data_IF_736974979735
#
_entry.id   IF_736974979735
#
_cell.length_a   1.000
_cell.length_b   1.000
_cell.length_c   1.000
_cell.angle_alpha   90.00
_cell.angle_beta   90.00
_cell.angle_gamma   90.00
#
_symmetry.space_group_name_H-M   'P 1'
#
loop_
_entity.id
_entity.type
_entity.pdbx_description
1 polymer ?
#
# COMPACT_ATOMS: atom_id res chain seq x y z
N UNK A 1 21.72 -32.34 12.44
CA UNK A 1 21.41 -32.63 10.92
C UNK A 1 19.81 -31.98 11.06
N UNK A 2 19.03 -32.74 11.72
CA UNK A 2 17.78 -32.29 11.92
C UNK A 2 17.26 -30.77 13.03
N UNK A 3 18.09 -30.12 13.37
CA UNK A 3 18.08 -29.15 14.26
C UNK A 3 18.48 -27.63 13.03
N UNK A 4 19.52 -27.89 12.23
CA UNK A 4 20.13 -26.86 10.89
C UNK A 4 18.96 -26.80 10.28
N UNK A 5 18.12 -28.02 9.77
CA UNK A 5 17.40 -28.10 8.66
C UNK A 5 15.77 -26.94 9.74
N UNK A 6 15.57 -27.18 10.84
CA UNK A 6 14.87 -26.42 11.59
C UNK A 6 14.56 -24.72 11.76
N UNK A 7 16.03 -24.71 11.68
CA UNK A 7 16.52 -23.14 12.41
C UNK A 7 16.86 -21.94 10.79
N UNK A 8 17.14 -23.27 9.67
CA UNK A 8 17.63 -22.33 8.75
C UNK A 8 16.03 -21.35 7.74
N UNK A 9 15.25 -21.80 7.75
CA UNK A 9 14.47 -20.73 7.35
C UNK A 9 14.02 -19.30 8.19
N UNK A 10 14.04 -19.79 9.62
CA UNK A 10 14.02 -18.70 10.39
C UNK A 10 15.65 -17.31 10.22
N UNK A 11 16.67 -18.51 10.44
CA UNK A 11 17.60 -17.55 10.13
C UNK A 11 17.56 -16.81 8.96
N UNK A 12 17.33 -16.93 7.66
CA UNK A 12 17.06 -17.11 6.24
C UNK A 12 16.05 -15.54 6.35
N UNK A 13 14.89 -15.82 6.85
CA UNK A 13 13.85 -14.78 6.56
C UNK A 13 14.74 -13.39 7.57
N UNK A 14 15.20 -13.88 9.15
CA UNK A 14 16.12 -12.75 10.08
C UNK A 14 16.87 -12.04 8.71
N UNK A 15 17.73 -12.29 8.30
CA UNK A 15 19.00 -12.14 7.42
C UNK A 15 18.55 -11.18 6.35
N UNK A 16 17.53 -11.95 5.57
CA UNK A 16 16.82 -11.52 4.26
C UNK A 16 16.18 -9.88 4.70
N UNK A 17 15.51 -9.87 5.62
CA UNK A 17 14.70 -8.53 6.18
C UNK A 17 15.59 -7.83 7.43
N UNK A 18 16.17 -8.13 7.64
CA UNK A 18 17.70 -7.62 8.56
C UNK A 18 17.35 -5.78 8.47
N UNK A 19 17.67 -4.72 7.64
CA UNK A 19 17.27 -3.85 7.62
C UNK A 19 16.10 -3.30 7.20
N UNK A 20 14.71 -3.84 7.23
CA UNK A 20 13.36 -2.97 7.24
C UNK A 20 13.32 -3.15 8.52
N UNK A 21 12.51 -2.12 8.08
CA UNK A 21 11.51 -1.56 9.22
C UNK A 21 10.44 -2.43 9.73
N UNK A 22 9.51 -2.01 11.02
CA UNK A 22 8.43 -2.88 11.48
C UNK A 22 7.43 -2.38 10.74
N UNK A 23 6.71 -3.38 10.47
CA UNK A 23 5.42 -3.17 9.07
C UNK A 23 4.93 -4.79 8.52
N UNK A 24 4.20 -4.68 7.86
CA UNK A 24 3.69 -5.85 6.93
C UNK A 24 4.97 -6.15 5.78
N UNK A 25 5.74 -7.41 5.92
CA UNK A 25 6.68 -7.40 4.86
C UNK A 25 5.51 -8.40 3.51
N UNK A 26 5.03 -9.50 3.73
CA UNK A 26 4.06 -10.18 2.94
C UNK A 26 2.87 -10.51 3.15
N UNK A 27 2.19 -10.40 2.28
CA UNK A 27 0.60 -10.92 2.79
C UNK A 27 -0.32 -9.77 3.13
N UNK A 28 -1.30 -10.45 4.31
CA UNK A 28 -2.19 -9.90 5.08
C UNK A 28 -3.22 -8.95 4.33
N UNK A 29 -3.22 -9.59 3.08
CA UNK A 29 -3.97 -8.82 1.90
C UNK A 29 -5.57 -8.57 2.85
N UNK A 30 -6.26 -7.52 3.00
CA UNK A 30 -7.33 -6.68 3.25
C UNK A 30 -8.04 -7.08 2.26
N UNK A 31 -9.61 -7.79 2.24
CA UNK A 31 -10.69 -7.55 1.67
C UNK A 31 -11.66 -7.46 2.06
N UNK A 32 -12.91 -6.65 1.61
CA UNK A 32 -14.26 -7.05 2.27
C UNK A 32 -14.72 -8.33 2.14
N UNK A 33 -15.87 -8.79 3.20
CA UNK A 33 -16.63 -10.15 3.19
C UNK A 33 -17.56 -9.82 2.02
N UNK A 34 -17.98 -11.26 1.43
CA UNK A 34 -19.02 -10.79 0.19
C UNK A 34 -20.41 -10.08 0.82
N UNK A 35 -21.39 -10.10 1.90
CA UNK A 35 -21.92 -9.16 2.46
C UNK A 35 -21.79 -7.92 2.62
N UNK A 36 -20.54 -6.87 2.55
CA UNK A 36 -19.80 -6.39 2.44
C UNK A 36 -19.92 -5.77 4.68
N UNK A 37 -20.20 -6.38 5.26
CA UNK A 37 -20.02 -6.12 6.46
C UNK A 37 -18.95 -6.01 7.85
N UNK A 38 -18.04 -6.80 7.22
CA UNK A 38 -16.87 -7.60 7.65
C UNK A 38 -15.51 -7.30 6.67
N UNK A 39 -14.60 -7.43 7.49
CA UNK A 39 -13.11 -7.45 6.51
C UNK A 39 -12.52 -8.72 6.80
N UNK A 40 -11.85 -9.36 5.80
CA UNK A 40 -11.06 -10.84 5.90
C UNK A 40 -9.87 -10.26 5.50
N UNK A 41 -8.79 -10.84 6.81
CA UNK A 41 -7.83 -10.43 6.89
C UNK A 41 -6.81 -11.67 6.43
N UNK A 42 -6.51 -11.91 5.29
CA UNK A 42 -5.28 -13.10 4.51
C UNK A 42 -4.31 -13.46 5.68
N UNK A 43 -3.48 -14.51 5.50
CA UNK A 43 -2.36 -14.76 6.45
C UNK A 43 -1.36 -13.99 5.67
N UNK A 44 0.09 -13.71 6.56
CA UNK A 44 0.99 -12.76 5.69
C UNK A 44 2.19 -13.01 7.14
N UNK A 45 3.35 -12.46 6.42
CA UNK A 45 4.93 -12.19 7.33
C UNK A 45 4.88 -10.68 8.07
N UNK A 46 5.00 -10.64 8.86
CA UNK A 46 5.13 -8.75 9.77
C UNK A 46 6.38 -9.33 10.42
N UNK A 47 7.35 -7.74 10.20
CA UNK A 47 8.26 -7.74 10.94
C UNK A 47 7.75 -6.63 12.40
N UNK A 48 8.10 -6.63 13.21
CA UNK A 48 7.41 -6.46 14.51
C UNK A 48 8.18 -6.43 15.71
N UNK A 49 8.50 -5.50 16.77
CA UNK A 49 9.34 -5.30 18.08
C UNK A 49 10.85 -6.26 17.35
N UNK A 50 11.16 -5.73 16.30
CA UNK A 50 12.90 -6.38 15.31
C UNK A 50 12.40 -7.96 14.96
N UNK A 51 11.51 -8.54 15.38
CA UNK A 51 11.66 -9.93 14.97
C UNK A 51 10.51 -10.25 14.03
N UNK A 52 10.54 -11.00 13.43
CA UNK A 52 9.59 -11.69 12.01
C UNK A 52 8.74 -12.66 12.68
N UNK A 53 7.55 -12.17 12.40
CA UNK A 53 6.23 -13.06 12.65
C UNK A 53 5.49 -13.91 11.38
N UNK A 54 4.89 -15.45 11.68
CA UNK A 54 4.28 -15.86 10.61
C UNK A 54 3.14 -15.61 11.02
N UNK A 55 1.81 -15.43 10.43
CA UNK A 55 0.67 -15.04 10.55
C UNK A 55 -0.26 -15.81 9.67
N UNK A 56 -0.46 -17.64 9.98
CA UNK A 56 -0.52 -18.77 8.40
C UNK A 56 -1.71 -18.39 8.31
N UNK A 57 -3.12 -18.00 9.32
CA UNK A 57 -4.41 -18.30 9.47
C UNK A 57 -5.08 -16.43 8.60
N UNK A 58 -6.59 -16.75 8.33
CA UNK A 58 -7.10 -15.79 8.01
C UNK A 58 -8.23 -15.71 8.72
N UNK A 59 -8.52 -14.08 8.97
CA UNK A 59 -9.13 -13.59 10.12
C UNK A 59 -10.46 -13.24 9.43
N UNK A 60 -11.41 -13.35 10.04
CA UNK A 60 -12.95 -12.18 9.78
C UNK A 60 -13.19 -11.26 10.68
N UNK A 61 -13.27 -10.24 10.28
CA UNK A 61 -13.60 -8.89 11.43
C UNK A 61 -14.91 -8.46 10.85
N UNK A 62 -16.01 -8.65 12.29
CA UNK A 62 -17.16 -7.43 11.71
C UNK A 62 -16.85 -6.24 11.91
N UNK A 63 -17.46 -5.25 10.70
CA UNK A 63 -17.15 -3.64 10.61
C UNK A 63 -17.98 -3.17 11.17
N UNK A 64 -18.02 -2.06 11.70
CA UNK A 64 -18.78 -1.01 12.82
C UNK A 64 -19.76 -0.41 11.51
N UNK A 65 -21.07 -0.44 11.19
CA UNK A 65 -21.04 0.40 10.02
C UNK A 65 -22.26 2.07 11.29
N UNK A 66 -21.27 2.64 11.68
CA UNK A 66 -21.65 3.56 12.15
C UNK A 66 -21.55 5.01 12.06
N UNK A 67 -20.89 4.85 10.67
CA UNK A 67 -20.43 6.21 9.80
C UNK A 67 -19.19 6.96 10.78
N UNK A 68 -18.64 6.26 11.24
CA UNK A 68 -17.27 7.15 12.05
C UNK A 68 -16.00 6.32 11.43
N UNK A 69 -14.78 6.59 11.58
CA UNK A 69 -13.61 6.38 11.23
C UNK A 69 -12.91 5.26 11.77
N UNK A 70 -13.08 4.04 11.59
CA UNK A 70 -12.39 3.16 12.76
C UNK A 70 -10.85 2.52 12.09
N UNK A 71 -10.01 2.41 12.20
CA UNK A 71 -8.26 1.81 12.21
C UNK A 71 -8.38 0.72 12.55
N UNK A 72 -7.90 -0.47 11.63
CA UNK A 72 -7.78 -1.61 12.13
C UNK A 72 -5.92 -1.65 12.57
N UNK A 73 -5.85 -2.30 13.67
CA UNK A 73 -4.68 -2.77 14.11
C UNK A 73 -4.28 -4.02 14.14
N UNK A 74 -2.76 -4.55 13.62
CA UNK A 74 -2.71 -5.76 14.54
C UNK A 74 -1.65 -5.36 15.76
N UNK A 75 -2.20 -6.04 16.99
CA UNK A 75 -1.62 -5.96 18.29
C UNK A 75 -0.92 -7.51 18.50
N UNK A 76 0.11 -7.33 19.41
CA UNK A 76 0.97 -8.25 20.09
C UNK A 76 -0.23 -8.10 21.56
N UNK A 77 -0.34 -9.13 21.66
CA UNK A 77 -1.44 -9.45 22.81
C UNK A 77 -0.49 -10.00 24.15
N UNK A 78 0.08 -11.22 23.72
CA UNK A 78 1.30 -11.44 24.72
C UNK A 78 2.48 -12.31 23.99
N UNK A 79 3.44 -12.21 25.12
CA UNK A 79 4.67 -12.82 24.83
C UNK A 79 4.76 -14.18 25.96
N UNK A 80 4.26 -15.42 25.68
CA UNK A 80 4.99 -16.09 26.72
C UNK A 80 5.56 -17.26 26.37
N UNK A 81 6.66 -17.56 27.62
CA UNK A 81 7.83 -18.36 27.50
C UNK A 81 7.16 -19.70 28.02
N UNK A 82 7.54 -20.56 26.90
CA UNK A 82 7.50 -22.42 27.37
C UNK A 82 8.71 -23.31 27.32
N UNK A 83 9.31 -22.88 28.13
CA UNK A 83 10.72 -23.84 28.08
C UNK A 83 11.62 -23.00 27.05
N UNK A 84 12.43 -23.06 26.18
CA UNK A 84 12.80 -22.79 25.40
C UNK A 84 12.30 -22.01 24.29
N UNK A 85 11.07 -22.04 24.19
CA UNK A 85 10.13 -21.58 23.12
C UNK A 85 8.90 -20.40 23.49
N UNK A 86 9.36 -19.33 22.78
CA UNK A 86 8.69 -17.85 23.06
C UNK A 86 7.38 -18.05 22.08
N UNK A 87 6.39 -17.89 21.99
CA UNK A 87 4.98 -17.73 21.90
C UNK A 87 4.60 -16.29 21.71
N UNK A 88 4.01 -16.01 20.80
CA UNK A 88 3.13 -14.73 20.41
C UNK A 88 1.97 -14.78 20.16
N UNK A 89 1.35 -13.83 20.78
CA UNK A 89 -0.07 -13.86 20.34
C UNK A 89 -0.65 -12.57 20.18
N UNK A 90 -1.36 -12.45 18.51
CA UNK A 90 -2.08 -11.31 17.88
C UNK A 90 -3.07 -11.45 17.72
N UNK A 91 -3.73 -10.00 18.16
CA UNK A 91 -4.88 -10.20 17.41
C UNK A 91 -4.89 -8.67 16.47
N UNK A 92 -6.35 -8.88 16.08
CA UNK A 92 -6.84 -7.61 15.17
C UNK A 92 -8.01 -6.87 16.22
N UNK A 93 -7.59 -5.70 15.95
CA UNK A 93 -8.03 -4.73 17.19
C UNK A 93 -8.55 -3.61 16.11
N UNK A 94 -10.22 -2.95 15.82
CA UNK A 94 -10.62 -1.58 15.47
C UNK A 94 -10.59 -0.70 16.63
N UNK A 95 -10.15 0.63 16.34
CA UNK A 95 -9.78 1.81 17.11
C UNK A 95 -10.32 3.18 16.18
N UNK A 96 -11.10 3.65 17.41
CA UNK A 96 -11.25 4.74 17.17
C UNK A 96 -10.44 6.46 16.57
N UNK A 97 -8.97 5.85 16.94
CA UNK A 97 -8.24 6.98 17.33
C UNK A 97 -7.12 6.20 15.91
N UNK A 98 -6.03 7.17 15.41
CA UNK A 98 -5.00 6.90 15.04
C UNK A 98 -3.98 6.68 15.91
N UNK A 99 -3.50 5.89 16.49
CA UNK A 99 -2.13 5.68 17.47
C UNK A 99 -0.85 5.01 17.62
N UNK A 100 -0.19 5.20 17.36
CA UNK A 100 1.01 3.60 17.13
C UNK A 100 1.36 3.37 18.12
N UNK A 101 0.85 3.43 19.45
CA UNK A 101 0.72 2.31 20.73
C UNK A 101 -0.45 1.25 20.60
N UNK A 102 -1.46 1.17 19.66
CA UNK A 102 -1.99 0.07 19.42
C UNK A 102 -1.56 -0.87 18.46
N UNK A 103 -0.08 -1.09 17.85
CA UNK A 103 0.55 -1.78 17.40
C UNK A 103 0.60 -1.42 15.57
N UNK A 104 0.44 -2.11 14.64
CA UNK A 104 0.42 -2.18 13.60
C UNK A 104 -0.55 -1.61 12.48
N UNK A 105 -0.68 -0.53 12.25
CA UNK A 105 -1.65 -0.10 11.24
C UNK A 105 -1.56 -0.65 10.14
N UNK A 106 -2.94 -1.71 9.63
CA UNK A 106 -3.35 -2.17 8.48
C UNK A 106 -4.22 -1.60 7.50
N UNK A 107 -5.00 -0.52 7.80
CA UNK A 107 -5.66 0.51 7.19
C UNK A 107 -6.78 0.80 8.09
N UNK A 108 -7.79 1.75 7.38
CA UNK A 108 -8.54 2.17 8.02
C UNK A 108 -10.10 2.28 7.31
N UNK A 109 -11.27 2.96 7.69
CA UNK A 109 -12.03 2.76 6.82
C UNK A 109 -13.50 3.36 7.60
N UNK A 110 -14.34 3.99 7.13
CA UNK A 110 -15.78 4.73 7.56
C UNK A 110 -16.94 4.34 6.77
N UNK A 111 -17.25 3.45 7.45
CA UNK A 111 -18.31 2.53 6.98
C UNK A 111 -20.24 3.27 7.68
N UNK A 112 -20.95 3.43 6.17
CA UNK A 112 -22.16 4.33 6.43
C UNK A 112 -22.88 3.15 6.89
N UNK A 113 -24.01 3.39 7.46
CA UNK A 113 -24.98 2.16 8.07
C UNK A 113 -26.00 2.28 6.59
N UNK A 114 -26.08 1.01 6.16
CA UNK A 114 -26.78 0.65 4.98
C UNK A 114 -26.10 -0.08 3.91
N UNK A 115 -24.54 0.71 3.89
CA UNK A 115 -23.58 0.64 2.84
C UNK A 115 -22.21 -0.79 2.81
N UNK A 116 -21.78 -1.01 1.82
CA UNK A 116 -20.68 -2.19 1.89
C UNK A 116 -19.26 -1.44 1.84
N UNK A 117 -19.04 -1.88 2.42
CA UNK A 117 -17.40 -1.95 2.71
C UNK A 117 -16.68 -2.24 1.11
N UNK A 118 -15.64 -1.67 0.53
CA UNK A 118 -15.15 -1.55 -0.70
C UNK A 118 -13.49 -1.72 -0.47
N UNK A 119 -12.96 -2.20 -1.08
CA UNK A 119 -11.42 -2.97 -1.21
C UNK A 119 -10.97 -2.69 -2.51
N UNK A 120 -12.02 -2.40 -3.35
CA UNK A 120 -11.56 -2.68 -5.30
C UNK A 120 -12.15 -1.10 -5.32
N UNK A 121 -10.74 -0.55 -5.80
CA UNK A 121 -10.51 1.14 -5.86
C UNK A 121 -10.89 1.11 -7.45
N UNK A 122 -11.87 2.21 -8.03
CA UNK A 122 -12.27 2.55 -9.45
C UNK A 122 -10.86 3.04 -9.71
N UNK A 123 -10.39 3.68 -9.66
CA UNK A 123 -9.21 4.49 -9.57
C UNK A 123 -8.43 4.90 -8.72
N UNK A 124 -6.96 5.63 -8.82
CA UNK A 124 -6.15 5.79 -8.05
C UNK A 124 -6.53 7.33 -6.68
N UNK A 125 -7.81 7.41 -7.46
CA UNK A 125 -8.09 8.99 -6.38
C UNK A 125 -9.52 8.05 -5.29
N UNK A 126 -9.85 6.87 -6.14
CA UNK A 126 -10.69 6.07 -4.86
C UNK A 126 -10.57 5.73 -4.04
N UNK A 127 -9.31 5.27 -3.75
CA UNK A 127 -8.57 4.89 -2.68
C UNK A 127 -8.53 5.82 -1.36
N UNK A 128 -8.78 7.10 -1.36
CA UNK A 128 -9.02 8.19 -0.41
C UNK A 128 -10.37 8.77 -0.35
N UNK A 129 -11.50 7.82 -0.84
CA UNK A 129 -12.98 7.84 -0.40
C UNK A 129 -13.05 8.18 0.69
N UNK A 130 -13.70 9.19 1.38
CA UNK A 130 -13.95 9.46 2.46
C UNK A 130 -14.71 8.52 2.96
N UNK A 131 -15.73 7.89 3.00
CA UNK A 131 -16.76 6.78 3.00
C UNK A 131 -16.60 5.52 2.33
N UNK A 132 -17.17 4.08 2.50
CA UNK A 132 -17.41 2.82 2.24
C UNK A 132 -16.09 2.33 1.62
N UNK A 133 -15.33 3.12 1.65
CA UNK A 133 -13.80 2.11 1.21
C UNK A 133 -12.83 2.28 2.18
N UNK A 134 -12.21 1.04 1.95
CA UNK A 134 -11.12 0.59 2.45
C UNK A 134 -9.93 1.83 2.07
N UNK A 135 -9.41 2.32 3.45
CA UNK A 135 -8.00 3.26 3.06
C UNK A 135 -6.72 2.61 3.54
N UNK A 136 -5.77 2.43 2.30
CA UNK A 136 -4.62 2.02 3.05
C UNK A 136 -3.41 2.82 3.27
N UNK A 137 -3.66 4.10 2.97
CA UNK A 137 -2.72 5.38 2.21
C UNK A 137 -1.56 4.83 3.87
N UNK A 138 -1.96 5.00 4.86
CA UNK A 138 -1.57 5.10 5.86
C UNK A 138 -1.24 3.72 6.77
N UNK A 139 -0.93 2.47 6.02
CA UNK A 139 -1.02 1.22 6.67
C UNK A 139 0.49 1.25 6.69
N UNK A 140 1.07 0.35 7.48
CA UNK A 140 2.52 0.04 8.01
C UNK A 140 3.15 -1.01 7.25
N UNK A 141 3.39 -0.63 6.27
CA UNK A 141 4.31 -1.58 5.71
C UNK A 141 6.21 -1.32 5.53
N UNK A 142 6.42 -2.84 6.05
CA UNK A 142 7.78 -2.50 5.77
C UNK A 142 8.34 -2.74 5.06
N UNK A 143 9.68 -1.45 4.86
CA UNK A 143 10.66 -1.36 3.86
C UNK A 143 12.24 -1.37 4.40
N UNK A 144 12.93 -1.12 2.87
CA UNK A 144 14.50 -1.10 3.54
C UNK A 144 14.61 0.32 3.63
N UNK A 145 15.50 0.18 5.48
CA UNK A 145 15.81 1.25 6.07
C UNK A 145 14.66 2.20 5.92
N UNK A 146 14.18 2.56 5.42
CA UNK A 146 12.41 3.33 5.78
C UNK A 146 10.86 2.43 5.45
N UNK A 147 9.86 2.91 6.07
CA UNK A 147 9.12 2.60 6.09
C UNK A 147 8.18 2.43 4.37
N UNK A 148 7.52 1.69 3.60
CA UNK A 148 7.80 1.24 2.22
C UNK A 148 5.82 1.93 2.37
N UNK A 149 5.64 2.44 1.07
CA UNK A 149 4.63 2.91 0.49
C UNK A 149 3.26 1.71 0.39
N UNK A 150 2.12 1.53 0.74
CA UNK A 150 1.34 0.07 0.48
C UNK A 150 2.09 -0.35 -0.74
N UNK A 151 1.98 -1.81 -1.23
CA UNK A 151 2.32 -1.83 -2.52
C UNK A 151 0.71 -2.30 -3.24
N UNK A 152 0.05 -2.56 -2.95
CA UNK A 152 -1.78 -2.58 -3.55
C UNK A 152 -1.84 -1.07 -4.17
N UNK A 153 -1.78 -0.14 -3.60
CA UNK A 153 -1.66 1.16 -4.00
C UNK A 153 -0.84 1.90 -5.13
N UNK A 154 0.60 1.49 -4.96
CA UNK A 154 1.72 1.83 -6.18
C UNK A 154 1.12 0.72 -7.00
N UNK A 155 0.78 -0.26 -7.21
CA UNK A 155 0.38 -1.51 -8.17
C UNK A 155 -0.78 -0.42 -9.21
N UNK A 156 -1.64 0.16 -8.19
CA UNK A 156 -3.08 0.73 -8.85
C UNK A 156 -2.33 1.92 -9.67
N UNK A 157 -1.68 2.97 -8.71
CA UNK A 157 -1.07 3.75 -9.69
C UNK A 157 0.05 3.35 -11.20
N UNK A 158 0.91 2.63 -10.94
CA UNK A 158 1.23 1.96 -12.16
C UNK A 158 0.27 1.45 -13.14
N UNK A 159 -0.64 0.92 -13.19
CA UNK A 159 -1.52 0.37 -14.20
C UNK A 159 -2.22 1.45 -14.87
N UNK A 160 -2.75 2.29 -13.46
CA UNK A 160 -3.42 3.71 -14.29
C UNK A 160 -2.66 4.75 -15.04
N UNK A 161 -1.34 4.63 -14.98
CA UNK A 161 -0.23 5.07 -15.62
C UNK A 161 0.09 4.68 -17.17
N UNK A 162 -0.19 3.47 -17.00
CA UNK A 162 0.43 2.79 -18.39
C UNK A 162 -0.81 2.42 -19.09
N UNK A 163 -1.99 3.42 -18.99
CA UNK A 163 -3.51 3.53 -19.23
C UNK A 163 -3.22 4.87 -20.60
N UNK A 164 -2.80 5.92 -19.60
CA UNK A 164 -2.71 7.25 -20.01
C UNK A 164 -1.68 7.26 -21.34
N UNK A 165 -1.91 8.07 -22.44
CA UNK A 165 -1.13 8.55 -23.00
C UNK A 165 0.15 9.41 -22.99
N UNK A 166 1.15 9.44 -23.84
CA UNK A 166 2.67 9.99 -23.70
C UNK A 166 3.29 9.63 -22.47
N UNK A 167 2.68 8.53 -22.29
CA UNK A 167 4.47 7.92 -21.23
C UNK A 167 6.00 8.35 -21.93
N UNK A 168 6.65 8.17 -21.04
CA UNK A 168 8.18 8.78 -21.42
C UNK A 168 8.77 7.30 -20.95
N UNK A 169 9.84 7.17 -21.69
CA UNK A 169 10.67 5.78 -21.10
C UNK A 169 10.89 5.22 -19.68
N UNK A 170 11.05 6.33 -19.47
CA UNK A 170 11.42 6.15 -17.78
C UNK A 170 10.37 6.08 -17.18
N UNK A 171 9.10 6.92 -16.84
CA UNK A 171 7.81 5.85 -16.67
C UNK A 171 7.08 4.81 -16.85
N UNK A 172 7.96 4.47 -18.04
CA UNK A 172 7.19 3.03 -18.69
C UNK A 172 7.94 1.88 -17.74
N UNK A 173 8.93 2.36 -17.82
CA UNK A 173 10.17 1.10 -16.94
C UNK A 173 9.95 1.83 -15.24
N UNK A 174 9.60 2.70 -14.72
CA UNK A 174 9.25 2.74 -13.50
C UNK A 174 8.31 1.97 -12.75
N UNK A 175 7.00 2.25 -13.83
CA UNK A 175 5.70 1.23 -13.83
C UNK A 175 6.17 -0.23 -13.74
N UNK A 176 6.85 -0.92 -14.80
CA UNK A 176 7.55 -2.07 -15.04
C UNK A 176 7.78 -2.10 -13.56
N UNK A 177 8.65 -1.31 -12.96
CA UNK A 177 9.52 -1.54 -11.93
C UNK A 177 8.76 -2.28 -10.81
N UNK A 178 7.59 -0.68 -10.49
CA UNK A 178 6.53 -0.93 -8.87
C UNK A 178 5.48 -2.23 -9.80
N UNK A 179 5.19 -3.14 -10.71
CA UNK A 179 4.24 -3.95 -11.19
C UNK A 179 4.94 -5.52 -10.88
N UNK A 180 6.64 -5.23 -11.10
CA UNK A 180 7.44 -6.58 -10.64
C UNK A 180 7.71 -6.98 -9.54
N UNK A 181 7.45 -5.95 -8.48
CA UNK A 181 7.82 -6.20 -6.83
C UNK A 181 6.42 -6.34 -6.50
N UNK A 182 5.87 -7.20 -5.82
CA UNK A 182 4.50 -7.72 -5.29
C UNK A 182 4.95 -7.16 -3.78
N UNK A 183 6.26 -7.18 -3.27
CA UNK A 183 6.71 -6.80 -1.32
C UNK A 183 7.04 -4.54 -1.27
N UNK A 184 7.21 -4.24 -0.49
CA UNK A 184 7.47 -3.01 -0.16
C UNK A 184 8.47 -2.29 -1.15
N UNK A 185 8.39 -1.51 -1.77
CA UNK A 185 9.24 -0.73 -2.54
C UNK A 185 9.74 0.46 -1.45
N UNK A 186 11.03 0.37 -2.06
CA UNK A 186 11.93 1.34 -1.57
C UNK A 186 11.72 3.16 -1.55
N UNK A 187 11.36 3.50 -0.59
CA UNK A 187 10.58 4.82 -0.25
C UNK A 187 11.64 6.06 -1.08
N UNK A 188 12.78 5.94 -0.92
CA UNK A 188 13.88 6.98 -1.24
C UNK A 188 13.53 6.90 -2.72
N UNK A 189 13.58 5.83 -3.21
CA UNK A 189 13.66 5.85 -4.94
C UNK A 189 12.07 6.36 -5.75
N UNK A 190 10.68 6.01 -4.46
CA UNK A 190 9.59 6.40 -4.72
C UNK A 190 9.56 8.02 -5.08
N UNK A 191 10.24 8.78 -3.65
CA UNK A 191 10.98 10.13 -3.04
C UNK A 191 11.53 11.26 -4.47
N UNK A 192 12.95 10.30 -5.21
CA UNK A 192 13.34 10.64 -6.03
C UNK A 192 12.37 10.73 -7.29
N UNK A 193 11.64 9.64 -7.65
CA UNK A 193 10.78 9.80 -8.85
C UNK A 193 9.64 10.66 -9.01
N UNK A 194 9.21 11.12 -7.80
CA UNK A 194 8.12 12.11 -7.20
C UNK A 194 9.07 13.56 -7.39
N UNK A 195 10.15 13.83 -6.89
CA UNK A 195 10.88 14.92 -7.02
C UNK A 195 11.12 15.86 -8.16
N UNK A 196 11.85 14.43 -9.04
CA UNK A 196 12.16 14.99 -10.65
C UNK A 196 11.20 15.11 -11.18
N UNK A 197 10.04 14.14 -11.54
CA UNK A 197 8.37 14.60 -11.93
C UNK A 197 8.04 15.69 -11.94
N UNK A 198 8.20 16.00 -10.57
CA UNK A 198 7.39 16.86 -10.35
C UNK A 198 8.17 18.48 -10.46
N UNK A 199 9.80 18.50 -10.68
CA UNK A 199 10.27 19.63 -10.97
C UNK A 199 10.36 20.25 -9.50
N UNK A 200 10.83 19.14 -8.54
CA UNK A 200 10.72 19.46 -7.02
C UNK A 200 12.00 19.56 -6.28
N UNK A 201 12.44 20.11 -5.17
CA UNK A 201 13.45 19.72 -4.60
C UNK A 201 12.94 18.41 -3.42
N UNK A 202 14.25 17.25 -3.26
CA UNK A 202 13.95 16.28 -3.05
C UNK A 202 13.80 16.70 -1.52
N UNK A 203 12.89 15.97 -0.69
CA UNK A 203 12.49 15.98 0.30
C UNK A 203 12.07 14.41 1.33
N UNK A 204 11.97 14.08 2.32
CA UNK A 204 10.99 13.40 3.03
C UNK A 204 9.89 13.27 2.44
N UNK A 205 9.17 12.39 2.47
CA UNK A 205 7.80 12.92 2.42
C UNK A 205 6.81 11.72 3.16
N UNK A 206 5.64 12.00 3.52
CA UNK A 206 4.69 11.10 4.75
C UNK A 206 4.16 10.39 3.49
N UNK A 207 3.15 9.15 4.11
CA UNK A 207 2.45 8.48 2.99
C UNK A 207 1.37 9.47 2.48
N UNK A 208 0.62 9.92 3.25
CA UNK A 208 -0.07 11.19 2.57
C UNK A 208 0.48 12.30 1.57
N UNK A 209 1.63 12.88 1.54
CA UNK A 209 1.96 13.33 0.23
C UNK A 209 3.31 12.42 -0.61
N UNK A 210 3.46 11.23 -0.34
CA UNK A 210 3.49 10.29 -1.32
C UNK A 210 1.93 9.89 -2.52
N UNK A 211 1.00 9.71 -1.62
CA UNK A 211 -0.31 9.51 -2.46
C UNK A 211 -0.65 11.13 -3.03
N UNK A 212 -0.20 12.15 -2.43
CA UNK A 212 -0.94 13.74 -3.10
C UNK A 212 0.36 13.82 -4.60
N UNK A 213 1.59 13.50 -3.94
CA UNK A 213 2.35 13.63 -5.67
C UNK A 213 2.08 12.59 -6.39
N UNK A 214 2.02 11.29 -6.58
CA UNK A 214 1.42 10.64 -7.05
C UNK A 214 0.17 10.87 -7.61
N UNK A 215 -0.84 11.02 -7.25
CA UNK A 215 -1.78 11.82 -8.01
C UNK A 215 -1.84 12.80 -8.87
N UNK A 216 -1.05 13.82 -7.76
CA UNK A 216 -0.62 15.12 -8.96
C UNK A 216 -0.25 14.75 -10.40
N UNK A 217 1.06 13.92 -10.57
CA UNK A 217 1.29 13.43 -11.63
C UNK A 217 0.82 12.49 -12.54
N UNK A 218 -1.05 11.95 -11.99
CA UNK A 218 -1.29 11.13 -12.50
C UNK A 218 -2.49 12.65 -13.49
N UNK A 219 -2.62 13.59 -12.56
CA UNK A 219 -3.64 14.87 -13.25
C UNK A 219 -2.77 15.22 -14.57
N UNK A 220 -1.84 15.91 -14.30
CA UNK A 220 -0.69 16.59 -14.94
C UNK A 220 -0.48 15.96 -16.33
N UNK A 221 -0.65 14.53 -16.12
CA UNK A 221 -0.10 13.70 -17.98
C UNK A 221 -1.63 13.53 -18.33
N UNK A 222 -2.81 13.47 -17.53
CA UNK A 222 -3.99 12.85 -18.34
C UNK A 222 -4.79 14.35 -19.03
N UNK A 223 -4.21 15.12 -18.52
CA UNK A 223 -4.10 16.79 -19.40
C UNK A 223 -3.79 16.75 -20.74
N UNK A 224 -2.38 16.76 -20.38
CA UNK A 224 -1.76 16.75 -21.85
C UNK A 224 -2.40 16.41 -23.09
N UNK A 225 -3.69 14.72 -22.91
CA UNK A 225 -3.73 14.19 -24.31
C UNK A 225 -5.13 14.73 -24.71
N UNK A 226 -5.12 16.22 -24.58
CA UNK A 226 -6.83 16.71 -24.60
C UNK A 226 -6.26 17.88 -25.92
N UNK A 227 -4.49 18.24 -25.85
CA UNK A 227 -4.50 19.22 -27.49
C UNK A 227 -4.85 18.35 -28.86
N UNK A 228 -5.60 18.85 -29.54
CA UNK A 228 -5.67 18.09 -30.47
C UNK A 228 -4.04 18.72 -31.11
N UNK A 229 -3.34 17.57 -32.08
CA UNK A 229 -2.23 18.36 -33.09
C UNK A 229 -2.85 19.55 -33.94
N UNK A 230 -2.09 20.84 -33.85
CA UNK A 230 -2.88 21.92 -34.84
C UNK A 230 -2.93 21.15 -36.04
N UNK A 231 -4.42 21.53 -36.66
CA UNK A 231 -4.82 21.55 -37.70
C UNK A 231 -3.87 22.34 -38.53
N UNK A 232 -2.80 21.91 -39.22
CA UNK A 232 -1.65 22.81 -40.43
C UNK A 232 -2.22 23.19 -41.50
N UNK A 233 -2.82 24.30 -41.60
CA UNK A 233 -3.30 25.50 -42.31
C UNK A 233 -3.39 24.66 -44.13
N UNK A 234 -3.80 24.08 -44.53
CA UNK A 234 -3.95 23.51 -46.21
C UNK A 234 -3.85 24.82 -47.39
N UNK A 235 -2.44 25.37 -47.26
CA UNK A 235 -2.52 26.62 -48.33
C UNK A 235 -3.12 25.85 -49.70
N UNK A 236 -4.20 26.45 -49.76
CA UNK A 236 -5.01 26.19 -51.52
C UNK A 236 -3.99 26.88 -52.17
N UNK A 237 -3.36 26.27 -52.85
CA UNK A 237 -3.02 27.29 -54.46
C UNK A 237 -3.71 27.00 -55.22
N UNK A 238 -3.87 28.74 -55.35
CA UNK A 238 -4.98 28.88 -56.65
C UNK A 238 -3.53 28.91 -57.92
N UNK A 239 -3.78 27.74 -59.24
CA UNK A 239 -3.34 28.11 -60.58
C UNK A 239 -3.94 28.82 -61.15
N UNK A 240 -3.18 30.16 -61.62
CA UNK A 240 -4.16 31.13 -62.88
C UNK A 240 -3.79 30.26 -64.14
#
# INVERSE_FOLDING_TARGET
MLEALRTYPEQYLRLSYENYTAGVLYGLKLSSSEEGDGLRIGGGIVKYRGRIHILPEEKLLACPADGQRSYLYLSLEGEERDGDWECFSFSYRLQREEKREHGLLLGSFCLRPGFRLRDRYLDFRDCAAAFDTLDLRNADYAGPFRPAFHPKLLRLYALERLRLQGLCEEEFLFCQLLLSRPEGFCRESLEHYIARRLRREYRELSNLELYEGLSELLKREGGRGTEEPGREGRKRIFLS
#
